data_IF_943094202733
#
_entry.id   IF_943094202733
#
_cell.length_a   1.000
_cell.length_b   1.000
_cell.length_c   1.000
_cell.angle_alpha   90.00
_cell.angle_beta   90.00
_cell.angle_gamma   90.00
#
_symmetry.space_group_name_H-M   'P 1'
#
loop_
_entity.id
_entity.type
_entity.pdbx_description
1 polymer ?
#
# COMPACT_ATOMS: atom_id res chain seq x y z
N UNK A 1 -20.95 -5.91 9.97
CA UNK A 1 -20.15 -7.20 9.26
C UNK A 1 -19.59 -6.62 8.27
N UNK A 2 -18.00 -6.51 7.97
CA UNK A 2 -17.40 -6.82 7.18
C UNK A 2 -17.63 -7.16 5.76
N UNK A 3 -17.57 -6.24 4.71
CA UNK A 3 -17.65 -6.53 3.36
C UNK A 3 -16.52 -6.58 2.15
N UNK A 4 -15.32 -5.56 2.60
CA UNK A 4 -13.98 -5.34 2.29
C UNK A 4 -13.28 -5.29 3.23
N UNK A 5 -11.97 -5.89 2.35
CA UNK A 5 -10.46 -5.52 3.05
C UNK A 5 -10.13 -4.87 1.66
N UNK A 6 -9.25 -3.22 2.13
CA UNK A 6 -8.76 -2.92 1.29
C UNK A 6 -7.36 -3.19 1.81
N UNK A 7 -5.78 -3.20 1.35
CA UNK A 7 -4.77 -3.64 1.67
C UNK A 7 -3.59 -3.10 0.94
N UNK A 8 -2.25 -2.00 1.77
CA UNK A 8 -1.33 -1.96 0.92
C UNK A 8 -0.59 -3.14 0.20
N UNK A 9 0.03 -2.74 -0.51
CA UNK A 9 1.09 -3.81 -1.13
C UNK A 9 2.42 -3.96 -0.37
N UNK A 10 3.48 -3.00 -0.73
CA UNK A 10 4.53 -3.09 -0.44
C UNK A 10 4.73 -3.06 1.69
N UNK A 11 5.28 -4.10 1.78
CA UNK A 11 5.67 -4.11 3.47
C UNK A 11 3.92 -4.35 4.34
N UNK A 12 2.57 -4.91 3.40
CA UNK A 12 1.71 -5.02 3.98
C UNK A 12 1.21 -6.35 3.16
N UNK A 13 1.54 -6.85 2.13
CA UNK A 13 0.65 -8.23 0.99
C UNK A 13 2.20 -8.38 0.68
N UNK A 14 3.22 -7.81 0.37
CA UNK A 14 4.19 -8.17 -0.53
C UNK A 14 5.83 -7.38 0.40
N UNK A 15 6.20 -8.09 0.46
CA UNK A 15 7.78 -8.19 0.94
C UNK A 15 8.73 -8.30 -0.68
N UNK A 16 8.75 -6.64 -0.48
CA UNK A 16 10.27 -6.07 -1.74
C UNK A 16 11.36 -6.19 -1.43
N UNK A 17 11.56 -6.47 0.00
CA UNK A 17 12.97 -6.11 0.60
C UNK A 17 13.47 -5.16 0.65
N UNK A 18 12.66 -3.91 0.51
CA UNK A 18 12.93 -2.55 0.76
C UNK A 18 13.47 -2.05 -0.58
N UNK A 19 13.01 -2.81 -1.61
CA UNK A 19 13.39 -2.18 -3.54
C UNK A 19 12.81 -0.53 -3.33
N UNK A 20 11.85 -0.43 -3.20
CA UNK A 20 10.77 0.71 -3.15
C UNK A 20 11.29 1.80 -2.43
N UNK A 21 11.65 1.33 -1.47
CA UNK A 21 12.57 2.25 -0.45
C UNK A 21 14.11 2.88 -1.67
N UNK A 22 14.61 1.97 -1.99
CA UNK A 22 15.93 1.90 -2.82
C UNK A 22 16.05 3.07 -3.94
N UNK A 23 14.54 2.26 -4.87
CA UNK A 23 14.31 3.26 -6.06
C UNK A 23 14.06 4.70 -5.93
N UNK A 24 12.87 4.52 -5.06
CA UNK A 24 12.73 6.21 -4.27
C UNK A 24 13.88 7.06 -4.14
N UNK A 25 15.08 6.53 -2.94
CA UNK A 25 16.70 6.93 -2.91
C UNK A 25 17.53 7.66 -4.18
N UNK A 26 17.40 6.67 -4.80
CA UNK A 26 18.03 6.80 -6.30
C UNK A 26 17.56 7.09 -7.21
N UNK A 27 16.27 7.61 -7.33
CA UNK A 27 16.02 8.14 -8.59
C UNK A 27 15.96 9.75 -8.14
N UNK A 28 15.65 10.36 -6.18
CA UNK A 28 15.80 11.27 -5.86
C UNK A 28 17.32 11.68 -6.32
N UNK A 29 18.57 11.17 -5.51
CA UNK A 29 19.86 11.19 -5.65
C UNK A 29 20.21 11.77 -7.63
N UNK A 30 19.39 10.72 -8.30
CA UNK A 30 19.64 11.15 -10.07
C UNK A 30 19.69 12.96 -10.14
N UNK A 31 19.22 13.34 -9.00
CA UNK A 31 18.42 15.07 -9.43
C UNK A 31 19.83 15.74 -9.00
N UNK A 32 20.86 15.62 -8.14
CA UNK A 32 21.64 15.97 -7.34
C UNK A 32 21.50 15.98 -5.78
N UNK A 33 20.14 15.51 -5.83
CA UNK A 33 19.79 16.08 -4.33
C UNK A 33 20.20 14.72 -2.83
N UNK A 34 20.41 15.36 -1.88
CA UNK A 34 20.94 14.51 -0.93
C UNK A 34 20.06 13.63 -0.28
N UNK A 35 19.53 12.64 -0.09
CA UNK A 35 18.49 11.73 0.31
C UNK A 35 18.51 11.25 2.48
N UNK A 36 18.46 12.24 3.27
CA UNK A 36 18.54 11.38 4.55
C UNK A 36 18.02 10.63 5.23
N UNK A 37 18.20 9.19 5.71
CA UNK A 37 17.15 7.87 6.04
C UNK A 37 15.80 8.67 6.79
N UNK A 38 16.26 9.53 7.56
CA UNK A 38 15.10 9.90 8.64
C UNK A 38 14.29 10.31 7.37
N UNK A 39 14.48 10.97 6.39
CA UNK A 39 13.36 11.66 5.41
C UNK A 39 12.72 11.22 4.85
N UNK A 40 13.59 9.56 4.38
CA UNK A 40 13.08 8.60 3.22
C UNK A 40 12.18 7.99 4.64
N UNK A 41 12.33 7.81 5.70
CA UNK A 41 11.25 7.32 6.58
C UNK A 41 9.90 7.88 6.58
N UNK A 42 9.90 9.51 6.81
CA UNK A 42 8.92 10.43 7.05
C UNK A 42 8.15 10.08 5.71
N UNK A 43 8.32 10.24 4.37
CA UNK A 43 7.98 10.45 3.34
C UNK A 43 7.65 8.85 2.71
N UNK A 44 7.77 7.83 3.35
CA UNK A 44 7.26 6.18 2.84
C UNK A 44 6.18 6.11 3.16
N UNK A 45 5.27 5.43 2.45
CA UNK A 45 3.93 5.66 1.99
C UNK A 45 3.35 6.62 1.58
N UNK A 46 3.34 7.97 1.64
CA UNK A 46 3.13 9.47 0.54
C UNK A 46 2.99 8.72 -0.92
N UNK A 47 2.75 9.33 -1.06
CA UNK A 47 1.99 9.34 -2.88
C UNK A 47 3.38 9.80 -3.80
N UNK A 48 3.46 9.40 -3.96
CA UNK A 48 5.28 9.04 -4.69
C UNK A 48 5.87 10.24 -5.87
N UNK A 49 4.85 11.13 -6.05
CA UNK A 49 4.85 12.11 -6.97
C UNK A 49 5.31 13.38 -5.70
N UNK A 50 4.71 13.52 -4.81
CA UNK A 50 4.77 14.10 -3.44
C UNK A 50 5.97 13.76 -2.81
N UNK A 51 6.04 12.87 -2.67
CA UNK A 51 7.17 12.46 -2.08
C UNK A 51 8.57 12.69 -2.60
N UNK A 52 8.70 12.65 -3.66
CA UNK A 52 9.97 12.55 -4.75
C UNK A 52 10.36 14.29 -4.57
N UNK A 53 9.25 15.23 -5.07
CA UNK A 53 9.14 16.26 -4.48
C UNK A 53 9.50 17.42 -3.44
N UNK A 54 9.17 16.85 -2.19
CA UNK A 54 9.57 16.94 -0.90
C UNK A 54 11.00 16.31 -0.76
N UNK A 55 11.40 14.95 -1.05
CA UNK A 55 12.92 14.71 -0.97
C UNK A 55 13.46 15.60 -1.64
N UNK A 56 13.19 16.14 -2.79
CA UNK A 56 14.22 16.44 -3.39
C UNK A 56 14.15 18.33 -3.47
N UNK A 57 13.55 18.50 -2.69
CA UNK A 57 13.45 20.45 -1.99
C UNK A 57 14.53 20.25 -0.44
N UNK A 58 14.08 18.97 0.12
CA UNK A 58 14.80 18.38 1.46
C UNK A 58 16.33 18.23 1.27
N UNK A 59 16.70 18.05 0.25
CA UNK A 59 17.92 17.56 -0.53
C UNK A 59 19.01 18.69 -1.35
N UNK A 60 18.04 19.63 -1.31
CA UNK A 60 18.50 20.79 -1.32
C UNK A 60 18.19 20.76 -3.01
N UNK A 61 17.49 20.56 -4.18
CA UNK A 61 17.10 20.77 -5.04
C UNK A 61 15.44 20.88 -5.32
N UNK A 62 15.41 22.55 -6.19
CA UNK A 62 14.20 22.95 -5.83
C UNK A 62 13.47 22.18 -7.32
N UNK A 63 12.31 21.65 -7.06
CA UNK A 63 12.13 20.70 -8.36
C UNK A 63 11.65 22.10 -9.30
N UNK A 64 11.50 21.75 -11.08
CA UNK A 64 11.29 22.54 -11.81
C UNK A 64 9.70 21.88 -12.23
N UNK A 65 8.83 22.78 -12.44
CA UNK A 65 7.32 21.85 -13.25
C UNK A 65 7.60 20.65 -13.93
N UNK A 66 7.27 19.54 -13.20
CA UNK A 66 7.12 18.55 -13.78
C UNK A 66 7.87 17.92 -13.95
N UNK A 67 9.26 18.14 -12.70
CA UNK A 67 10.66 17.45 -12.46
C UNK A 67 10.09 15.63 -11.68
N UNK A 68 9.16 16.44 -10.47
CA UNK A 68 9.09 14.93 -10.02
C UNK A 68 8.11 13.95 -10.71
N UNK A 69 7.04 14.79 -11.44
CA UNK A 69 6.88 13.13 -12.55
C UNK A 69 7.15 12.79 -13.44
N UNK A 70 8.64 13.71 -13.83
CA UNK A 70 9.79 12.67 -14.70
C UNK A 70 10.64 11.67 -13.49
N UNK A 71 10.37 12.40 -12.46
CA UNK A 71 11.73 11.42 -11.86
C UNK A 71 10.60 10.25 -11.12
N UNK A 72 9.25 9.84 -10.93
CA UNK A 72 8.50 9.06 -10.70
C UNK A 72 8.63 8.06 -11.71
N UNK A 73 8.67 8.52 -13.02
CA UNK A 73 8.83 7.63 -13.71
C UNK A 73 10.07 6.96 -14.07
N UNK A 74 11.47 7.77 -13.80
CA UNK A 74 12.78 6.94 -13.26
C UNK A 74 12.67 6.14 -12.17
N UNK A 75 11.75 6.38 -11.00
CA UNK A 75 11.70 5.83 -9.72
C UNK A 75 11.12 3.87 -10.21
N UNK A 76 10.01 4.37 -11.26
CA UNK A 76 9.78 3.25 -11.59
C UNK A 76 10.24 1.78 -12.44
N UNK A 77 11.26 3.14 -13.44
CA UNK A 77 12.05 1.89 -13.97
C UNK A 77 13.20 1.30 -13.00
N UNK A 78 13.74 1.83 -12.01
CA UNK A 78 14.67 1.30 -10.91
C UNK A 78 14.95 0.55 -10.64
N UNK A 79 13.05 0.93 -10.32
CA UNK A 79 12.05 -0.34 -9.45
C UNK A 79 12.05 -1.80 -10.31
N UNK A 80 11.90 -1.40 -11.19
CA UNK A 80 11.35 -2.38 -12.01
C UNK A 80 12.51 -3.14 -12.32
N UNK A 81 13.91 -2.41 -12.70
CA UNK A 81 15.09 -3.25 -13.23
C UNK A 81 15.61 -4.32 -11.56
N UNK A 82 15.40 -3.55 -10.55
CA UNK A 82 15.44 -4.52 -8.73
C UNK A 82 14.53 -5.68 -9.02
N UNK A 83 13.16 -5.54 -9.12
CA UNK A 83 12.03 -6.49 -9.16
C UNK A 83 13.20 -7.76 -10.25
N UNK A 84 13.31 -7.49 -11.59
CA UNK A 84 13.79 -8.20 -12.33
C UNK A 84 15.17 -9.01 -11.89
N UNK A 85 16.32 -8.49 -10.87
CA UNK A 85 17.19 -8.89 -10.36
C UNK A 85 16.82 -9.47 -9.01
N UNK A 86 15.83 -9.70 -7.99
CA UNK A 86 15.14 -9.68 -6.69
C UNK A 86 13.90 -9.63 -6.72
N UNK A 87 13.15 -10.18 -6.91
CA UNK A 87 12.07 -10.77 -7.12
C UNK A 87 11.16 -10.56 -5.69
N UNK A 88 9.90 -9.85 -5.66
CA UNK A 88 9.41 -9.30 -4.44
C UNK A 88 8.49 -10.99 -4.14
N UNK A 89 8.64 -11.24 -2.87
CA UNK A 89 7.55 -11.88 -2.07
C UNK A 89 6.28 -11.78 -1.88
N UNK A 90 5.34 -12.68 -1.78
CA UNK A 90 4.35 -12.52 -0.63
C UNK A 90 4.60 -12.29 0.88
N UNK A 91 3.86 -11.56 1.66
CA UNK A 91 4.20 -11.59 2.91
C UNK A 91 3.74 -13.10 3.19
N UNK A 92 4.53 -13.89 4.66
CA UNK A 92 3.69 -15.36 4.78
C UNK A 92 2.52 -15.35 5.10
N UNK A 93 1.48 -15.80 4.58
CA UNK A 93 -0.24 -16.03 4.80
C UNK A 93 -0.61 -14.99 4.19
N UNK A 94 -0.23 -14.01 2.97
CA UNK A 94 -1.52 -13.20 2.29
C UNK A 94 -2.22 -14.04 1.65
N UNK A 95 -1.50 -14.99 0.42
CA UNK A 95 -2.87 -15.94 -0.18
C UNK A 95 -3.76 -16.50 0.61
N UNK A 96 -3.73 -16.98 1.58
CA UNK A 96 -4.40 -17.83 2.42
C UNK A 96 -5.35 -16.75 3.34
N UNK A 97 -5.19 -15.92 3.23
CA UNK A 97 -5.52 -14.53 3.70
C UNK A 97 -6.77 -14.07 2.73
N UNK A 98 -6.60 -14.11 1.77
CA UNK A 98 -7.22 -13.97 0.55
C UNK A 98 -7.86 -14.90 0.52
N UNK A 99 -7.79 -15.87 0.37
CA UNK A 99 -8.97 -17.05 0.24
C UNK A 99 -9.81 -17.39 1.31
N UNK A 100 -9.33 -17.25 2.26
CA UNK A 100 -10.02 -16.97 3.98
C UNK A 100 -11.35 -15.89 3.47
N UNK A 101 -11.04 -14.46 3.31
CA UNK A 101 -11.48 -13.25 3.41
C UNK A 101 -13.10 -13.80 2.13
N UNK A 102 -12.22 -14.48 1.10
CA UNK A 102 -13.78 -15.06 -0.44
C UNK A 102 -14.61 -16.01 0.34
N UNK A 103 -13.72 -16.55 1.22
CA UNK A 103 -14.93 -17.88 1.36
C UNK A 103 -15.64 -17.49 2.72
N UNK A 104 -15.03 -16.40 3.10
CA UNK A 104 -16.65 -15.44 4.49
C UNK A 104 -17.02 -14.75 2.99
N UNK A 105 -16.87 -14.54 2.09
CA UNK A 105 -17.91 -13.24 1.12
C UNK A 105 -17.12 -12.28 1.51
N UNK A 106 -16.02 -11.76 1.63
CA UNK A 106 -15.70 -10.69 2.34
C UNK A 106 -14.82 -10.45 0.77
N UNK A 107 -14.63 -9.40 0.29
CA UNK A 107 -13.79 -8.88 -1.18
C UNK A 107 -12.55 -8.00 -0.64
N UNK A 108 -11.45 -8.45 -1.61
CA UNK A 108 -10.57 -8.17 -1.41
C UNK A 108 -9.81 -7.41 -2.63
N UNK A 109 -9.16 -6.25 -2.15
CA UNK A 109 -8.54 -5.12 -3.32
C UNK A 109 -7.50 -4.66 -2.50
N UNK A 110 -6.31 -4.31 -3.24
CA UNK A 110 -5.15 -3.85 -3.15
C UNK A 110 -5.11 -2.41 -3.76
N UNK A 111 -4.53 -1.72 -3.02
CA UNK A 111 -4.11 -0.32 -2.90
C UNK A 111 -2.73 -0.19 -3.38
N UNK A 112 -2.13 0.71 -3.87
CA UNK A 112 -0.75 1.03 -3.97
C UNK A 112 -0.63 2.65 -4.67
N UNK A 113 0.28 3.38 -4.02
CA UNK A 113 1.12 4.28 -4.77
C UNK A 113 2.01 4.43 -5.93
N UNK A 114 2.56 3.06 -6.56
CA UNK A 114 2.54 1.96 -7.80
C UNK A 114 1.84 2.22 -9.18
N UNK A 115 2.41 2.81 -10.24
CA UNK A 115 1.64 2.52 -11.61
C UNK A 115 1.34 1.41 -11.58
N UNK A 116 0.23 1.42 -12.79
CA UNK A 116 -0.27 -0.52 -13.63
C UNK A 116 1.46 -0.97 -13.94
N UNK A 117 1.97 -0.05 -15.01
CA UNK A 117 3.07 -0.60 -15.27
C UNK A 117 4.08 -1.48 -14.17
N UNK A 118 4.02 -0.97 -13.51
CA UNK A 118 5.30 -1.14 -11.58
C UNK A 118 4.69 -2.70 -11.13
N UNK A 119 2.87 -2.88 -11.46
CA UNK A 119 2.07 -3.25 -10.41
C UNK A 119 2.06 -4.74 -11.11
N UNK A 120 1.68 -4.44 -12.73
CA UNK A 120 0.99 -5.74 -13.40
C UNK A 120 1.96 -6.98 -13.62
N UNK A 121 3.23 -6.77 -13.91
CA UNK A 121 3.94 -7.91 -13.61
C UNK A 121 4.19 -8.14 -12.03
N UNK A 122 4.39 -7.31 -11.06
CA UNK A 122 4.53 -8.33 -9.95
C UNK A 122 3.36 -8.87 -9.38
N UNK A 123 1.82 -9.03 -9.82
CA UNK A 123 0.93 -9.65 -9.74
C UNK A 123 0.76 -10.81 -10.72
N UNK A 124 1.08 -10.86 -11.57
CA UNK A 124 1.11 -12.01 -12.58
C UNK A 124 2.76 -13.09 -11.66
N UNK A 125 3.75 -12.41 -11.34
CA UNK A 125 4.69 -13.41 -10.73
C UNK A 125 4.04 -13.88 -9.42
N UNK A 126 3.39 -13.22 -8.69
CA UNK A 126 2.84 -13.66 -7.59
C UNK A 126 1.41 -14.78 -7.48
N UNK A 127 1.41 -14.60 -8.90
CA UNK A 127 0.01 -15.57 -9.43
C UNK A 127 -1.41 -14.95 -8.82
N UNK A 128 -1.53 -14.17 -8.25
CA UNK A 128 -2.76 -13.36 -7.67
C UNK A 128 -3.51 -12.67 -8.80
N UNK A 129 -3.04 -12.58 -9.93
CA UNK A 129 -3.66 -12.24 -11.42
C UNK A 129 -3.96 -13.45 -12.27
N UNK A 130 -5.49 -12.87 -13.04
CA UNK A 130 -6.16 -14.01 -12.99
C UNK A 130 -6.49 -15.07 -13.56
N UNK A 131 -5.84 -15.96 -12.86
CA UNK A 131 -6.37 -17.49 -12.79
C UNK A 131 -7.97 -17.74 -12.81
N UNK A 132 -8.56 -18.68 -13.08
CA UNK A 132 -10.19 -19.08 -13.04
C UNK A 132 -10.56 -18.61 -12.42
N UNK A 133 -10.26 -17.97 -10.98
CA UNK A 133 -10.62 -17.48 -9.62
C UNK A 133 -10.00 -16.46 -9.06
N UNK A 134 -10.38 -15.29 -9.34
CA UNK A 134 -9.13 -14.06 -8.95
C UNK A 134 -9.26 -14.44 -7.60
N UNK A 135 -7.89 -14.16 -6.77
CA UNK A 135 -7.84 -13.81 -5.01
C UNK A 135 -7.85 -12.31 -4.60
N UNK A 136 -7.87 -11.96 -5.67
CA UNK A 136 -8.26 -9.97 -5.66
C UNK A 136 -8.97 -10.22 -6.22
N UNK A 137 -9.92 -9.10 -5.85
CA UNK A 137 -11.54 -8.59 -6.60
C UNK A 137 -10.77 -7.10 -7.29
N UNK A 138 -9.99 -6.34 -7.24
CA UNK A 138 -9.63 -4.83 -7.81
C UNK A 138 -8.17 -4.94 -7.55
N UNK A 139 -7.68 -4.60 -8.11
CA UNK A 139 -6.33 -3.27 -7.62
C UNK A 139 -6.28 -2.29 -7.93
N UNK A 140 -5.87 -1.32 -7.20
CA UNK A 140 -6.12 0.20 -7.51
C UNK A 140 -4.48 0.97 -7.36
N UNK A 141 -4.39 1.41 -8.58
CA UNK A 141 -3.12 2.44 -9.02
C UNK A 141 -2.92 3.73 -8.90
N UNK A 142 -2.12 4.23 -8.56
CA UNK A 142 -1.08 5.71 -8.87
C UNK A 142 -2.53 6.31 -10.20
N UNK A 143 -2.36 5.47 -10.94
CA UNK A 143 -2.94 5.94 -12.30
C UNK A 143 -4.69 6.02 -12.30
N UNK A 144 -5.15 5.35 -11.02
CA UNK A 144 -6.35 5.25 -11.60
C UNK A 144 -6.98 6.60 -10.12
N UNK A 145 -6.19 7.07 -9.61
CA UNK A 145 -6.81 8.26 -8.86
C UNK A 145 -5.79 9.48 -8.99
N UNK A 146 -6.52 10.89 -8.59
CA UNK A 146 -6.28 12.16 -8.66
C UNK A 146 -5.13 12.03 -7.97
N UNK A 147 -4.57 11.39 -6.53
CA UNK A 147 -3.50 11.76 -5.83
C UNK A 147 -3.67 10.22 -4.78
N UNK A 148 -2.38 9.82 -4.37
CA UNK A 148 -2.30 8.57 -3.57
C UNK A 148 -2.25 9.12 -2.18
N UNK A 149 -1.98 8.33 -1.01
CA UNK A 149 -2.28 8.69 0.47
C UNK A 149 -1.22 9.34 0.64
N UNK A 150 -1.79 9.99 2.04
CA UNK A 150 -2.93 10.00 2.83
C UNK A 150 -4.49 10.11 1.88
N UNK A 151 -4.40 10.60 0.96
CA UNK A 151 -5.50 10.90 0.35
C UNK A 151 -6.19 9.66 0.35
N UNK A 152 -8.08 9.39 0.56
CA UNK A 152 -9.07 8.76 0.63
C UNK A 152 -9.24 7.97 -0.40
N UNK A 153 -8.26 8.53 -1.57
CA UNK A 153 -8.88 8.34 -3.41
C UNK A 153 -8.43 6.53 -3.47
N UNK A 154 -7.98 6.19 -3.43
CA UNK A 154 -7.61 4.44 -3.81
C UNK A 154 -8.09 3.64 -2.54
N UNK A 155 -8.84 3.87 -1.72
CA UNK A 155 -9.56 3.18 -0.49
C UNK A 155 -10.72 3.57 -1.42
N UNK A 156 -11.68 4.94 -1.52
CA UNK A 156 -12.96 4.76 -2.25
C UNK A 156 -13.09 4.68 -3.55
N UNK A 157 -11.99 4.30 -4.69
CA UNK A 157 -11.92 3.81 -5.81
C UNK A 157 -12.26 2.40 -5.66
N UNK A 158 -11.34 1.97 -5.00
CA UNK A 158 -11.85 0.12 -4.40
C UNK A 158 -12.83 -0.19 -3.85
N UNK A 159 -13.77 0.41 -3.19
CA UNK A 159 -15.09 0.92 -2.76
C UNK A 159 -16.02 0.56 -3.97
N UNK A 160 -15.90 1.56 -5.24
CA UNK A 160 -16.20 1.33 -6.22
C UNK A 160 -16.28 0.32 -6.97
N UNK A 161 -15.16 -0.13 -7.24
CA UNK A 161 -15.12 -1.31 -7.85
C UNK A 161 -15.63 -2.65 -7.40
N UNK A 162 -15.70 -2.58 -6.49
CA UNK A 162 -16.36 -4.00 -5.53
C UNK A 162 -17.55 -3.58 -5.16
N UNK A 163 -17.86 -2.36 -5.43
CA UNK A 163 -19.70 -1.68 -5.14
C UNK A 163 -20.07 -1.95 -3.73
N UNK A 164 -19.40 -1.85 -2.85
CA UNK A 164 -19.04 -1.40 -1.14
C UNK A 164 -19.44 -0.11 -1.10
N UNK A 165 -20.28 0.27 -0.48
CA UNK A 165 -21.09 1.54 -0.21
C UNK A 165 -21.28 2.22 1.08
N UNK A 166 -21.21 1.12 1.78
CA UNK A 166 -20.60 1.72 3.41
C UNK A 166 -19.19 1.39 3.93
N UNK A 167 -18.89 2.75 4.09
CA UNK A 167 -17.72 2.85 4.64
C UNK A 167 -17.29 1.80 6.03
N UNK A 168 -18.43 1.76 6.87
CA UNK A 168 -18.34 1.31 8.12
C UNK A 168 -18.18 -0.35 8.17
N UNK A 169 -18.18 -0.74 6.73
CA UNK A 169 -18.00 -2.23 6.38
C UNK A 169 -16.85 -2.65 5.59
N UNK A 170 -16.01 -1.33 5.83
CA UNK A 170 -14.60 -1.87 4.93
C UNK A 170 -13.48 -1.00 6.27
N UNK A 171 -12.51 -2.48 5.81
CA UNK A 171 -11.06 -1.98 6.46
C UNK A 171 -10.33 -1.85 5.55
N UNK A 172 -9.03 -1.10 5.60
CA UNK A 172 -7.87 -0.84 5.17
C UNK A 172 -6.78 -0.82 5.75
N UNK A 173 -6.08 -1.97 5.58
CA UNK A 173 -4.65 -2.77 6.24
C UNK A 173 -2.92 -1.73 5.04
N UNK A 174 -2.44 -1.23 6.20
CA UNK A 174 -1.10 -0.84 5.96
C UNK A 174 -0.05 -1.10 6.71
N UNK A 175 1.24 -0.73 6.14
CA UNK A 175 2.07 -1.11 7.43
C UNK A 175 2.40 0.71 7.44
N UNK A 176 1.84 1.82 7.09
CA UNK A 176 2.68 3.06 7.64
C UNK A 176 1.48 3.96 8.23
N UNK A 177 1.95 4.64 9.03
CA UNK A 177 1.25 5.85 9.50
C UNK A 177 0.29 6.29 8.64
N UNK A 178 1.25 6.62 7.48
CA UNK A 178 -0.07 7.48 6.24
C UNK A 178 -0.94 6.57 5.44
N UNK A 179 -0.96 5.10 5.62
CA UNK A 179 -2.22 4.45 5.24
C UNK A 179 -3.18 4.44 6.08
N UNK A 180 -2.82 4.32 7.79
CA UNK A 180 -3.73 4.57 8.40
C UNK A 180 -4.31 6.22 8.52
N UNK A 181 -3.78 7.37 8.25
CA UNK A 181 -4.30 8.64 7.99
C UNK A 181 -5.48 8.24 6.43
N UNK A 182 -4.78 7.45 5.69
CA UNK A 182 -6.12 7.72 4.32
C UNK A 182 -6.85 6.49 4.83
N UNK A 183 -7.05 5.29 5.74
CA UNK A 183 -8.34 5.34 6.47
C UNK A 183 -9.25 5.83 6.62
N UNK A 184 -8.47 6.87 7.70
CA UNK A 184 -9.39 7.62 8.24
C UNK A 184 -9.81 8.86 7.78
N UNK A 185 -9.21 9.15 6.66
CA UNK A 185 -9.52 10.09 5.74
C UNK A 185 -11.09 9.67 4.35
N UNK A 186 -10.54 8.44 4.40
CA UNK A 186 -11.56 7.58 3.60
C UNK A 186 -13.23 7.03 4.57
N UNK A 187 -13.11 7.51 6.18
CA UNK A 187 -13.89 7.07 7.04
C UNK A 187 -14.27 5.59 7.14
N UNK A 188 -13.17 4.69 6.81
CA UNK A 188 -12.72 3.30 7.18
C UNK A 188 -12.10 3.13 8.44
N UNK A 189 -12.26 1.61 8.65
CA UNK A 189 -11.82 1.14 10.07
C UNK A 189 -10.01 0.70 9.63
N UNK A 190 -9.16 1.80 10.29
CA UNK A 190 -7.52 1.38 10.00
C UNK A 190 -7.23 -0.10 10.97
N UNK A 191 -6.29 -0.91 9.78
CA UNK A 191 -5.94 -1.81 10.42
C UNK A 191 -4.38 -1.54 10.36
N UNK A 192 -3.35 -1.97 11.49
CA UNK A 192 -1.86 -1.82 10.93
C UNK A 192 -1.49 -3.15 10.73
N UNK A 193 -0.08 -2.99 9.98
CA UNK A 193 0.34 -4.34 10.05
C UNK A 193 2.20 -4.03 10.77
N UNK A 194 2.73 -5.17 11.56
CA UNK A 194 4.00 -4.70 11.34
C UNK A 194 5.40 -5.73 10.63
N UNK A 195 4.61 -6.02 9.62
CA UNK A 195 5.57 -6.66 8.22
C UNK A 195 6.45 -5.80 7.35
N UNK A 196 6.31 -4.37 7.62
CA UNK A 196 6.88 -3.30 6.85
C UNK A 196 7.31 -2.04 7.36
N UNK A 197 7.33 -1.32 7.11
CA UNK A 197 8.23 0.43 7.18
C UNK A 197 8.34 0.82 8.53
N UNK A 198 6.99 0.74 9.24
CA UNK A 198 6.31 0.80 10.49
C UNK A 198 7.04 0.67 11.57
N UNK A 199 7.31 1.31 12.41
CA UNK A 199 7.76 0.50 14.23
C UNK A 199 6.77 0.58 14.62
N UNK A 200 6.12 -0.39 15.80
CA UNK A 200 5.06 -0.60 16.42
C UNK A 200 5.10 0.25 17.49
N UNK A 201 5.69 1.27 17.95
CA UNK A 201 5.55 2.35 18.90
C UNK A 201 4.40 3.21 18.26
N UNK A 202 5.42 3.79 16.70
CA UNK A 202 5.29 5.14 15.56
C UNK A 202 3.79 4.45 15.47
N UNK A 203 3.14 3.07 15.32
CA UNK A 203 1.96 2.62 14.55
C UNK A 203 1.06 2.86 15.81
N UNK A 204 1.14 2.42 16.99
CA UNK A 204 0.03 2.43 18.56
C UNK A 204 -0.08 3.73 18.53
N UNK A 205 0.82 4.62 18.59
CA UNK A 205 0.61 6.30 18.72
C UNK A 205 -0.53 6.77 17.95
N UNK A 206 -0.38 6.03 16.52
CA UNK A 206 -1.02 6.37 15.33
C UNK A 206 -2.73 6.02 15.56
N UNK A 207 -2.74 5.01 16.78
CA UNK A 207 -4.33 4.44 16.63
C UNK A 207 -4.80 3.91 15.63
N UNK A 208 -4.44 2.65 15.47
CA UNK A 208 -5.43 1.62 14.71
C UNK A 208 -6.81 1.43 15.78
N UNK A 209 -6.91 1.00 14.42
CA UNK A 209 -8.07 0.04 15.40
C UNK A 209 -8.06 -1.44 15.50
N UNK A 210 -6.88 -1.66 14.91
CA UNK A 210 -6.32 -3.19 15.09
C UNK A 210 -5.06 -2.85 14.55
N UNK A 211 -3.80 -3.23 15.37
CA UNK A 211 -2.64 -3.73 15.21
C UNK A 211 -1.96 -4.87 15.07
N UNK A 212 -1.76 -5.71 14.04
CA UNK A 212 -1.19 -6.84 14.11
C UNK A 212 -0.15 -7.04 13.38
N UNK A 213 0.39 -8.54 14.14
CA UNK A 213 2.21 -8.70 13.67
C UNK A 213 1.92 -8.78 12.19
N UNK A 214 0.81 -9.53 11.51
CA UNK A 214 0.73 -9.38 9.69
C UNK A 214 -0.48 -9.85 9.69
N UNK A 215 -0.84 -9.46 8.26
CA UNK A 215 -2.23 -9.58 7.83
C UNK A 215 -2.82 -11.31 8.05
N UNK A 216 -1.98 -12.20 8.10
CA UNK A 216 -2.60 -13.36 8.53
C UNK A 216 -3.23 -13.56 9.61
N UNK A 217 -3.19 -12.63 10.77
CA UNK A 217 -4.07 -12.41 11.39
C UNK A 217 -5.19 -11.80 11.31
N UNK A 218 -5.49 -10.94 10.02
CA UNK A 218 -7.09 -10.69 10.16
C UNK A 218 -8.26 -11.67 10.11
N UNK A 219 -8.00 -12.04 9.79
CA UNK A 219 -9.63 -13.73 9.18
C UNK A 219 -10.10 -13.21 10.57
N UNK A 220 -8.86 -14.17 11.64
CA UNK A 220 -9.41 -14.30 12.75
C UNK A 220 -9.94 -13.10 13.93
N UNK A 221 -9.20 -11.98 13.71
CA UNK A 221 -9.87 -10.78 14.06
C UNK A 221 -11.39 -10.40 14.00
N UNK A 222 -11.85 -11.05 12.61
CA UNK A 222 -12.65 -10.38 11.65
C UNK A 222 -13.80 -11.14 12.17
N UNK A 223 -13.69 -12.61 12.48
CA UNK A 223 -14.62 -13.66 12.52
C UNK A 223 -15.31 -13.16 13.94
N UNK A 224 -14.35 -13.32 15.08
CA UNK A 224 -13.98 -12.52 16.55
C UNK A 224 -15.42 -11.29 16.67
N UNK A 225 -14.77 -10.21 16.00
CA UNK A 225 -15.85 -9.01 15.73
C UNK A 225 -16.83 -9.35 15.48
N UNK A 226 -17.43 -10.11 14.87
CA UNK A 226 -18.58 -10.64 14.00
C UNK A 226 -19.53 -11.63 15.07
N UNK A 227 -18.84 -12.44 16.19
CA UNK A 227 -19.58 -13.04 16.71
C UNK A 227 -20.00 -12.17 17.92
N UNK A 228 -19.21 -11.02 18.62
CA UNK A 228 -19.55 -10.24 19.54
C UNK A 228 -20.84 -9.41 19.44
N UNK A 229 -21.15 -9.11 18.03
CA UNK A 229 -22.43 -8.71 17.60
C UNK A 229 -23.68 -9.23 17.54
N UNK A 230 -23.41 -10.41 17.91
CA UNK A 230 -24.55 -11.23 17.66
C UNK A 230 -25.44 -11.81 18.52
#
# INVERSE_FOLDING_TARGET
>A
MVSLVTFDMAGTTVDDGGAVSRALRAAVEETGASVAQEDLEVWSGVERTSAISALMALGGVHPARGAARAQFLRFSTILADSWRTDPPQEIAGATETFETLHEEGIRVALTTDLNEASVTPLMEELGWWPARRPLIDTVVTADDVASGCPAPYLIHRAMERTRVVDVRQVLAAGDTVVDLQAARNAGVAPVSVLTGAGDRQTLEAAGPDYLLGSIAELPAVISAAGSAMG
#
